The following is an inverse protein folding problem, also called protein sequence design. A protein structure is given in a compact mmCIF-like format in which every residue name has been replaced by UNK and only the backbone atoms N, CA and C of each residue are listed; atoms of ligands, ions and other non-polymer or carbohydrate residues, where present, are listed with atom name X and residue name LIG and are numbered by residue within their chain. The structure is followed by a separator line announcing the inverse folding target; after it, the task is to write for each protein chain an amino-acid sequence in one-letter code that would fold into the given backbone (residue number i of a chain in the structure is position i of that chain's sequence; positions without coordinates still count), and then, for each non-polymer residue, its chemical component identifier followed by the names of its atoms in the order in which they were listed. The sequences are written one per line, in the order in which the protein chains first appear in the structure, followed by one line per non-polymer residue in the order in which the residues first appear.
data_IF_464086786663
#
_entry.id   IF_464086786663
#
_cell.length_a   1.000
_cell.length_b   1.000
_cell.length_c   1.000
_cell.angle_alpha   90.00
_cell.angle_beta   90.00
_cell.angle_gamma   90.00
#
_symmetry.space_group_name_H-M   'P 1'
#
loop_
_entity.id
_entity.type
_entity.pdbx_description
1 polymer ?
#
# COMPACT_ATOMS: atom_id res chain seq x y z
N UNK A 1 18.53 -4.99 16.79
CA UNK A 1 18.32 -5.60 17.89
C UNK A 1 17.14 -6.40 17.29
N UNK A 2 17.57 -7.79 17.84
CA UNK A 2 16.85 -8.52 17.19
C UNK A 2 15.31 -8.32 17.45
N UNK A 3 14.07 -8.39 16.74
CA UNK A 3 12.72 -8.25 17.27
C UNK A 3 11.96 -10.04 16.96
N UNK A 4 12.61 -10.99 16.51
CA UNK A 4 11.77 -12.37 16.11
C UNK A 4 12.98 -12.97 15.32
N UNK A 5 12.30 -14.40 14.98
CA UNK A 5 12.99 -15.37 14.06
C UNK A 5 11.86 -15.72 13.09
N UNK A 6 12.25 -16.26 12.00
CA UNK A 6 11.25 -17.17 10.68
C UNK A 6 11.03 -18.71 11.19
N UNK A 7 10.10 -18.86 11.22
CA UNK A 7 9.36 -20.45 11.75
C UNK A 7 9.04 -21.19 10.83
N UNK A 8 8.82 -22.45 11.17
CA UNK A 8 7.74 -23.01 9.85
C UNK A 8 7.73 -23.22 8.78
N UNK A 9 6.66 -23.44 8.00
CA UNK A 9 6.60 -23.58 6.34
C UNK A 9 7.37 -22.20 5.96
N UNK A 10 8.63 -21.67 5.55
CA UNK A 10 8.39 -20.44 4.67
C UNK A 10 8.80 -20.51 2.85
N UNK A 11 7.87 -19.45 2.17
CA UNK A 11 7.67 -19.42 0.90
C UNK A 11 8.72 -17.94 0.37
N UNK A 12 8.90 -18.03 -1.01
CA UNK A 12 9.60 -17.02 -1.57
C UNK A 12 8.62 -15.69 -1.00
N UNK A 13 7.47 -15.59 -1.08
CA UNK A 13 6.43 -14.62 -0.77
C UNK A 13 6.05 -14.06 0.36
N UNK A 14 6.22 -15.33 1.10
CA UNK A 14 5.75 -15.16 2.69
C UNK A 14 6.38 -16.17 3.59
N UNK A 15 6.24 -15.24 4.69
CA UNK A 15 6.78 -16.47 6.42
C UNK A 15 5.98 -16.22 7.18
N UNK A 16 6.48 -17.18 8.32
CA UNK A 16 5.69 -16.73 9.45
C UNK A 16 7.05 -16.66 10.57
N UNK A 17 6.62 -15.67 11.57
CA UNK A 17 8.10 -15.35 12.18
C UNK A 17 6.65 -15.58 14.21
N UNK A 18 8.01 -15.71 14.77
CA UNK A 18 7.73 -15.74 16.34
C UNK A 18 8.73 -14.53 16.70
N UNK A 19 8.11 -13.29 17.41
CA UNK A 19 8.62 -12.23 17.62
C UNK A 19 8.71 -11.70 18.86
N UNK A 20 9.80 -11.38 19.43
CA UNK A 20 9.62 -10.62 21.08
C UNK A 20 8.03 -9.75 21.49
N UNK A 21 7.58 -9.24 20.32
CA UNK A 21 6.32 -8.48 20.79
C UNK A 21 5.48 -8.52 19.87
N UNK A 22 4.34 -8.29 20.11
CA UNK A 22 3.27 -8.15 18.98
C UNK A 22 3.70 -7.22 18.00
N UNK A 23 3.72 -7.93 16.95
CA UNK A 23 4.05 -6.53 15.23
C UNK A 23 2.39 -6.19 15.19
N UNK A 24 2.59 -4.49 14.60
CA UNK A 24 1.36 -4.11 13.92
C UNK A 24 0.98 -4.94 12.37
N UNK A 25 0.08 -4.93 12.21
CA UNK A 25 -0.06 -4.83 10.65
C UNK A 25 -0.10 -3.51 9.93
N UNK A 26 0.81 -3.79 8.92
CA UNK A 26 1.46 -2.64 7.97
C UNK A 26 2.80 -1.96 8.47
N UNK A 27 3.13 -2.70 9.84
CA UNK A 27 4.79 -2.59 10.26
C UNK A 27 5.43 -3.07 9.33
N UNK A 28 6.84 -2.90 8.93
CA UNK A 28 8.23 -3.27 7.99
C UNK A 28 8.92 -3.79 8.81
N UNK A 29 8.97 -4.66 8.43
CA UNK A 29 10.79 -6.04 8.96
C UNK A 29 11.58 -6.06 7.69
N UNK A 30 13.33 -6.51 8.68
CA UNK A 30 14.32 -6.83 7.68
C UNK A 30 14.34 -8.01 8.35
N UNK A 31 14.73 -9.39 6.92
CA UNK A 31 14.49 -10.51 7.38
C UNK A 31 16.46 -10.46 6.64
N UNK A 32 17.52 -11.13 7.56
CA UNK A 32 18.58 -11.26 7.41
C UNK A 32 19.62 -12.76 6.52
N UNK A 33 19.43 -12.92 5.29
CA UNK A 33 19.58 -13.76 4.54
C UNK A 33 20.97 -13.41 3.78
N UNK A 34 21.45 -15.06 3.40
CA UNK A 34 23.02 -14.94 3.08
C UNK A 34 22.90 -14.21 2.25
N UNK A 35 21.71 -14.23 0.88
CA UNK A 35 21.62 -13.44 -0.60
C UNK A 35 21.41 -11.98 0.04
N UNK A 36 21.07 -11.62 0.78
CA UNK A 36 20.94 -9.94 1.41
C UNK A 36 19.74 -9.88 1.99
N UNK A 37 19.52 -9.08 2.82
CA UNK A 37 18.54 -8.51 3.35
C UNK A 37 17.42 -7.91 2.39
N UNK A 38 16.22 -8.83 3.18
CA UNK A 38 15.26 -8.85 2.42
C UNK A 38 14.03 -7.40 3.30
N UNK A 39 13.25 -7.22 2.37
CA UNK A 39 12.35 -6.29 3.53
C UNK A 39 11.26 -7.22 3.16
N UNK A 40 10.32 -7.07 4.75
CA UNK A 40 8.85 -7.96 4.53
C UNK A 40 7.65 -6.74 5.07
N UNK A 41 6.77 -7.11 4.80
CA UNK A 41 5.45 -6.39 5.86
C UNK A 41 4.65 -7.16 6.44
N UNK A 42 4.18 -7.00 7.53
CA UNK A 42 3.32 -7.77 8.19
C UNK A 42 1.82 -7.22 8.25
N UNK A 43 1.36 -8.91 7.83
CA UNK A 43 0.13 -8.53 7.42
C UNK A 43 -0.81 -8.98 8.01
N UNK A 44 -0.44 -10.01 8.69
CA UNK A 44 -1.40 -10.68 10.10
C UNK A 44 -0.06 -10.98 11.11
N UNK A 45 -1.53 -10.45 12.52
CA UNK A 45 -0.34 -10.72 13.80
C UNK A 45 -1.07 -11.16 14.50
N UNK A 46 -1.16 -12.17 15.58
CA UNK A 46 -1.42 -13.44 16.43
C UNK A 46 -0.61 -13.25 17.59
N UNK A 47 -1.71 -13.60 18.98
CA UNK A 47 -1.05 -13.40 19.88
C UNK A 47 -2.13 -14.87 20.51
N UNK A 48 -1.15 -15.70 21.01
CA UNK A 48 -1.76 -17.25 22.08
C UNK A 48 -1.17 -17.02 22.90
N UNK A 49 -1.73 -18.01 24.06
CA UNK A 49 -1.17 -18.24 25.37
C UNK A 49 -1.53 -19.93 25.76
N UNK A 50 -0.71 -20.16 26.25
CA UNK A 50 -1.13 -21.88 26.70
C UNK A 50 -1.83 -21.87 28.04
N UNK A 51 -1.64 -21.31 28.55
CA UNK A 51 -2.57 -20.94 29.65
C UNK A 51 -3.81 -20.53 29.33
N UNK A 52 -4.53 -20.39 28.31
CA UNK A 52 -5.91 -20.32 27.42
C UNK A 52 -6.30 -21.18 26.37
N UNK A 53 -5.13 -21.94 26.28
CA UNK A 53 -5.72 -22.97 24.97
C UNK A 53 -6.92 -23.93 24.93
N UNK A 54 -7.36 -24.00 26.32
CA UNK A 54 -8.22 -25.10 26.80
C UNK A 54 -9.88 -24.37 27.72
N UNK A 55 -9.39 -23.41 28.04
CA UNK A 55 -10.41 -22.48 28.80
C UNK A 55 -11.55 -22.28 27.92
N UNK A 56 -13.04 -23.08 28.89
CA UNK A 56 -13.97 -23.10 28.47
C UNK A 56 -15.52 -22.35 29.09
N UNK A 57 -15.10 -21.48 30.50
CA UNK A 57 -15.95 -21.19 31.26
C UNK A 57 -14.92 -19.71 31.79
N UNK A 58 -16.10 -18.77 32.86
CA UNK A 58 -15.35 -17.61 33.35
C UNK A 58 -14.24 -17.57 34.60
N UNK A 59 -14.73 -18.87 35.33
CA UNK A 59 -13.65 -19.12 36.49
C UNK A 59 -12.10 -19.80 36.00
N UNK A 60 -12.41 -20.66 34.90
CA UNK A 60 -11.08 -20.86 34.40
C UNK A 60 -10.07 -19.75 33.58
N UNK A 61 -11.15 -18.94 33.23
CA UNK A 61 -10.22 -17.91 32.50
C UNK A 61 -9.62 -17.00 33.50
N UNK A 62 -10.48 -16.69 34.56
CA UNK A 62 -9.97 -15.83 35.46
C UNK A 62 -8.51 -16.61 36.28
N UNK A 63 -8.47 -18.13 37.54
CA UNK A 63 -7.30 -18.57 36.93
C UNK A 63 -6.16 -18.86 36.23
N UNK A 64 -6.79 -18.59 35.04
CA UNK A 64 -5.90 -18.62 33.95
C UNK A 64 -5.08 -17.19 33.58
N UNK A 65 -5.33 -16.37 34.05
CA UNK A 65 -5.23 -14.96 33.72
C UNK A 65 -4.23 -14.80 34.95
N UNK A 66 -4.14 -15.28 36.04
CA UNK A 66 -2.94 -15.32 36.89
C UNK A 66 -1.85 -16.04 36.34
N UNK A 67 -2.27 -17.66 36.02
CA UNK A 67 -0.76 -18.15 35.59
C UNK A 67 -0.37 -17.61 34.53
N UNK A 68 -0.78 -16.92 33.21
CA UNK A 68 -0.25 -15.95 32.44
C UNK A 68 0.43 -14.98 32.79
N UNK A 69 -0.04 -14.02 33.92
CA UNK A 69 0.88 -13.10 34.25
C UNK A 69 2.06 -13.84 35.11
N UNK A 70 2.09 -14.56 35.92
CA UNK A 70 3.23 -15.60 36.42
C UNK A 70 4.18 -15.56 35.63
N UNK A 71 3.93 -16.13 34.48
CA UNK A 71 4.58 -17.12 33.34
C UNK A 71 5.04 -16.39 31.81
N UNK A 72 6.08 -15.24 32.44
CA UNK A 72 6.59 -14.41 31.31
C UNK A 72 6.25 -15.56 29.54
N UNK A 73 6.30 -16.78 29.82
CA UNK A 73 6.75 -17.81 28.06
C UNK A 73 5.30 -18.38 27.93
N UNK A 74 4.49 -17.70 28.57
CA UNK A 74 3.22 -18.10 28.26
C UNK A 74 2.26 -17.47 26.66
N UNK A 75 2.68 -15.98 26.83
CA UNK A 75 2.37 -15.41 25.21
C UNK A 75 3.27 -15.90 24.24
N UNK A 76 3.04 -16.31 23.07
CA UNK A 76 3.20 -16.48 21.84
C UNK A 76 2.91 -15.25 20.88
N UNK A 77 3.79 -14.57 20.13
CA UNK A 77 3.82 -13.28 19.51
C UNK A 77 3.87 -13.84 17.98
N UNK A 78 3.31 -14.23 16.87
CA UNK A 78 3.10 -15.19 16.02
C UNK A 78 3.01 -13.97 14.72
N UNK A 79 3.58 -13.59 13.60
CA UNK A 79 3.24 -12.41 12.51
C UNK A 79 3.27 -13.36 11.05
N UNK A 80 2.35 -13.37 10.40
CA UNK A 80 2.53 -13.30 9.14
C UNK A 80 3.00 -12.23 7.96
N UNK A 81 4.07 -12.52 7.30
CA UNK A 81 4.83 -11.67 6.66
C UNK A 81 4.86 -12.05 5.08
N UNK A 82 4.46 -10.81 4.03
CA UNK A 82 4.52 -10.70 2.92
C UNK A 82 6.03 -10.13 2.69
N UNK A 83 6.89 -10.88 1.52
CA UNK A 83 7.64 -10.29 0.76
C UNK A 83 7.48 -9.36 -0.20
N UNK A 84 8.32 -8.39 0.62
CA UNK A 84 8.75 -7.29 -0.61
C UNK A 84 9.31 -7.82 -1.83
N UNK A 85 10.24 -8.01 -1.58
CA UNK A 85 11.64 -8.57 -2.15
C UNK A 85 12.80 -8.04 -1.44
N UNK A 86 14.12 -7.88 -1.80
CA UNK A 86 15.47 -7.46 -1.44
C UNK A 86 15.13 -5.80 -1.37
N UNK A 87 15.90 -5.54 -0.28
CA UNK A 87 15.96 -4.04 0.05
C UNK A 87 17.11 -3.29 -1.05
N UNK A 88 18.15 -3.77 -1.24
CA UNK A 88 18.97 -2.84 -2.47
C UNK A 88 17.99 -2.52 -3.63
N UNK A 89 17.69 -3.84 -4.37
CA UNK A 89 16.83 -4.01 -5.25
C UNK A 89 15.40 -2.61 -5.44
N UNK A 90 15.32 -3.15 -4.05
CA UNK A 90 13.77 -1.92 -3.71
C UNK A 90 13.97 -0.72 -3.59
N UNK A 91 15.16 -0.09 -2.98
CA UNK A 91 15.88 0.95 -2.73
C UNK A 91 16.02 1.28 -4.66
N UNK A 92 16.48 0.79 -5.43
CA UNK A 92 16.87 1.12 -7.09
C UNK A 92 15.67 0.59 -7.50
N UNK A 93 14.25 0.90 -6.57
CA UNK A 93 12.78 0.51 -7.74
C UNK A 93 12.56 -0.43 -7.82
N UNK A 94 13.25 -1.25 -7.72
CA UNK A 94 13.01 -3.01 -8.72
C UNK A 94 12.61 -3.96 -7.54
N UNK A 95 11.10 -4.35 -7.82
CA UNK A 95 10.56 -5.54 -6.44
C UNK A 95 11.24 -6.93 -7.18
N UNK A 96 12.10 -7.24 -6.49
CA UNK A 96 12.98 -8.60 -7.06
C UNK A 96 13.04 -9.51 -5.73
N UNK A 97 11.67 -10.54 -5.73
CA UNK A 97 11.35 -11.59 -5.04
C UNK A 97 12.50 -12.65 -4.77
N UNK A 98 12.47 -13.37 -3.47
CA UNK A 98 14.10 -13.96 -3.23
C UNK A 98 13.68 -15.14 -4.04
N UNK A 99 14.47 -16.30 -5.00
CA UNK A 99 13.88 -17.48 -5.56
C UNK A 99 14.18 -18.62 -4.27
N UNK A 100 15.10 -17.99 -3.27
CA UNK A 100 14.69 -19.57 -2.14
C UNK A 100 14.23 -18.52 -1.29
N UNK A 101 13.05 -19.52 -0.47
CA UNK A 101 12.44 -19.18 0.99
C UNK A 101 13.77 -18.69 1.70
N UNK A 102 13.48 -17.53 2.63
CA UNK A 102 14.21 -17.47 3.92
C UNK A 102 13.81 -18.79 5.22
N UNK A 103 15.37 -19.17 5.43
CA UNK A 103 15.60 -20.54 5.96
C UNK A 103 14.71 -20.44 7.51
N UNK A 104 14.32 -21.07 8.31
CA UNK A 104 13.57 -21.38 9.49
C UNK A 104 14.39 -21.16 10.49
N UNK A 105 15.06 -19.82 11.41
CA UNK A 105 15.61 -19.54 12.62
C UNK A 105 16.47 -18.23 11.62
N UNK A 106 16.12 -17.76 10.58
CA UNK A 106 16.37 -16.70 10.37
C UNK A 106 16.31 -15.45 10.92
N UNK A 107 17.01 -14.58 11.52
CA UNK A 107 16.86 -13.31 12.78
C UNK A 107 16.08 -11.98 11.57
N UNK A 108 14.91 -11.57 12.36
CA UNK A 108 14.13 -10.43 11.90
C UNK A 108 14.49 -9.37 12.86
N UNK A 109 14.62 -8.10 11.86
CA UNK A 109 15.31 -6.84 12.97
C UNK A 109 14.21 -5.90 11.99
N UNK A 110 13.93 -4.40 12.80
CA UNK A 110 13.28 -3.36 12.34
C UNK A 110 14.44 -2.87 11.14
N UNK A 111 13.53 -1.97 10.34
CA UNK A 111 14.34 -1.51 9.51
C UNK A 111 14.63 0.14 9.52
N UNK A 112 15.69 0.83 9.85
CA UNK A 112 15.76 2.03 9.59
C UNK A 112 15.09 2.79 8.82
N UNK A 113 14.71 4.19 9.58
CA UNK A 113 14.09 5.38 9.02
C UNK A 113 14.48 5.75 7.75
N UNK A 114 16.14 5.23 7.35
CA UNK A 114 16.88 5.89 6.11
C UNK A 114 16.25 4.58 4.79
N UNK A 115 16.88 3.43 5.47
CA UNK A 115 16.41 2.50 4.49
C UNK A 115 14.65 2.56 3.83
N UNK A 116 13.36 2.98 4.73
CA UNK A 116 12.43 3.14 4.19
C UNK A 116 11.88 4.30 3.59
N UNK A 117 12.97 5.25 3.87
CA UNK A 117 12.94 6.93 3.53
C UNK A 117 13.48 6.71 2.00
N UNK A 118 14.41 5.72 1.37
CA UNK A 118 14.92 5.68 0.18
C UNK A 118 14.10 5.15 -0.19
N UNK A 119 13.01 4.22 0.10
CA UNK A 119 12.53 3.28 -1.10
C UNK A 119 10.75 4.33 -1.05
N UNK A 120 10.28 4.96 -0.18
CA UNK A 120 9.49 5.22 -0.30
C UNK A 120 9.15 7.29 -0.24
N UNK A 121 10.36 7.47 -0.39
CA UNK A 121 10.04 9.18 -0.19
C UNK A 121 11.67 9.77 -0.75
N UNK A 122 11.77 8.67 -2.22
CA UNK A 122 12.28 9.84 -3.08
C UNK A 122 12.51 11.26 -3.07
N UNK A 123 13.35 11.38 -3.63
CA UNK A 123 13.76 13.67 -3.20
C UNK A 123 14.03 13.79 -4.37
N UNK A 124 13.92 13.02 -5.67
CA UNK A 124 14.19 13.05 -6.99
C UNK A 124 13.07 14.04 -7.54
N UNK A 125 12.78 14.88 -8.75
CA UNK A 125 12.24 15.43 -9.33
C UNK A 125 10.94 14.75 -9.98
N UNK A 126 9.52 15.14 -10.09
CA UNK A 126 8.74 14.29 -10.80
C UNK A 126 7.93 13.85 -9.30
N UNK A 127 8.82 13.27 -8.10
CA UNK A 127 8.22 12.59 -7.06
C UNK A 127 7.18 13.47 -6.21
N UNK A 128 5.85 13.09 -6.08
CA UNK A 128 4.80 13.81 -5.26
C UNK A 128 4.67 12.76 -3.82
N UNK A 129 4.23 13.40 -3.07
CA UNK A 129 4.02 13.10 -1.41
C UNK A 129 2.63 12.74 -1.71
N UNK A 130 2.07 11.58 -1.38
CA UNK A 130 0.50 11.68 -1.54
C UNK A 130 0.00 11.07 -0.25
N UNK A 131 0.96 10.78 1.26
CA UNK A 131 0.60 10.27 2.32
C UNK A 131 1.74 10.08 2.94
N UNK A 132 1.19 9.36 4.00
CA UNK A 132 2.76 8.56 4.83
C UNK A 132 2.65 7.28 5.02
N UNK A 133 3.69 6.23 5.65
CA UNK A 133 3.10 4.98 6.03
C UNK A 133 2.15 4.91 6.83
N UNK A 134 1.87 4.09 7.48
CA UNK A 134 0.71 3.66 8.09
C UNK A 134 1.21 3.85 9.38
N UNK A 135 2.41 2.76 9.89
CA UNK A 135 3.13 3.00 11.28
C UNK A 135 4.04 3.58 11.32
N UNK A 136 4.44 4.45 10.20
CA UNK A 136 5.69 5.20 10.85
C UNK A 136 5.00 6.57 9.87
N UNK A 137 4.42 7.48 10.71
CA UNK A 137 3.58 8.73 10.47
C UNK A 137 5.03 10.05 9.41
N UNK A 138 6.22 9.71 10.00
CA UNK A 138 7.59 10.84 9.87
C UNK A 138 7.81 9.75 8.48
N UNK A 139 7.63 9.20 7.91
CA UNK A 139 8.42 8.82 6.12
C UNK A 139 7.04 9.39 5.71
N UNK A 140 7.47 9.74 4.54
CA UNK A 140 6.68 10.49 3.64
C UNK A 140 6.66 9.57 2.29
N UNK A 141 5.11 8.68 2.15
CA UNK A 141 4.59 8.28 0.80
C UNK A 141 4.81 8.75 -0.39
N UNK A 142 5.55 9.00 -1.25
CA UNK A 142 5.55 9.83 -2.40
C UNK A 142 5.49 8.90 -3.49
N UNK A 143 5.24 8.98 -4.58
CA UNK A 143 4.96 8.61 -5.91
C UNK A 143 5.32 9.61 -7.33
N UNK A 144 5.98 8.69 -8.13
CA UNK A 144 6.61 9.58 -9.10
C UNK A 144 5.36 10.19 -10.19
N UNK A 145 4.66 11.16 -10.18
CA UNK A 145 3.98 11.54 -11.50
C UNK A 145 4.60 11.40 -12.93
N UNK A 146 5.40 11.01 -13.45
CA UNK A 146 5.75 11.00 -14.61
C UNK A 146 5.42 9.38 -15.45
N UNK A 147 5.47 8.38 -13.84
CA UNK A 147 5.51 7.25 -14.37
C UNK A 147 3.97 7.67 -14.44
N UNK A 148 3.33 8.04 -13.67
CA UNK A 148 1.61 7.73 -13.61
C UNK A 148 1.27 8.81 -14.67
N UNK A 149 1.72 9.45 -15.44
CA UNK A 149 1.14 10.19 -16.85
C UNK A 149 1.31 9.24 -17.44
N UNK A 150 2.56 8.47 -17.46
CA UNK A 150 3.37 7.83 -18.98
C UNK A 150 2.48 6.20 -19.07
N UNK A 151 2.36 5.26 -17.73
CA UNK A 151 1.59 4.13 -17.93
C UNK A 151 0.27 3.70 -17.77
N UNK A 152 -0.25 5.23 -17.86
CA UNK A 152 -1.75 5.20 -17.11
C UNK A 152 -1.84 4.67 -15.33
N UNK A 153 -2.91 5.07 -14.52
CA UNK A 153 -2.81 5.07 -13.65
C UNK A 153 -4.71 4.41 -13.22
N UNK A 154 -4.72 2.86 -13.02
CA UNK A 154 -5.92 2.63 -12.26
C UNK A 154 -5.89 3.13 -10.35
N UNK A 155 -7.22 3.65 -9.83
CA UNK A 155 -7.78 4.13 -8.80
C UNK A 155 -8.95 3.26 -8.41
N UNK A 156 -8.43 2.19 -7.60
CA UNK A 156 -9.65 1.45 -7.28
C UNK A 156 -9.67 1.32 -5.67
N UNK A 157 -10.95 1.97 -5.33
CA UNK A 157 -11.43 1.75 -3.84
C UNK A 157 -13.27 1.53 -4.02
N UNK A 158 -13.62 0.94 -2.83
CA UNK A 158 -14.75 1.06 -2.41
C UNK A 158 -15.38 2.48 -2.22
N UNK A 159 -16.80 2.42 -2.49
CA UNK A 159 -17.49 4.10 -1.96
C UNK A 159 -17.17 3.64 -0.27
N UNK A 160 -16.99 5.29 -0.20
CA UNK A 160 -16.17 5.99 1.15
C UNK A 160 -14.93 5.96 1.54
N UNK A 161 -14.25 4.80 0.80
CA UNK A 161 -12.31 4.62 0.87
C UNK A 161 -11.63 5.72 0.15
N UNK A 162 -11.82 6.54 0.11
CA UNK A 162 -11.19 7.67 -0.39
C UNK A 162 -10.94 7.92 -1.51
N UNK A 163 -11.77 7.62 -2.68
CA UNK A 163 -11.02 7.38 -4.48
C UNK A 163 -11.13 8.93 -4.66
N UNK A 164 -12.26 9.89 -4.34
CA UNK A 164 -12.02 11.01 -4.94
C UNK A 164 -11.24 12.03 -4.08
N UNK A 165 -10.54 11.69 -3.08
CA UNK A 165 -9.59 12.26 -2.17
C UNK A 165 -8.20 12.39 -2.60
N UNK A 166 -8.05 10.52 -3.15
CA UNK A 166 -6.79 10.31 -3.36
C UNK A 166 -6.54 11.20 -4.99
N UNK A 167 -7.58 11.23 -6.03
CA UNK A 167 -7.60 11.87 -7.46
C UNK A 167 -7.49 12.78 -7.22
N UNK A 168 -7.66 13.83 -6.18
CA UNK A 168 -7.85 15.12 -5.77
C UNK A 168 -6.38 15.33 -5.32
N UNK A 169 -5.89 14.77 -4.36
CA UNK A 169 -4.53 14.92 -4.65
C UNK A 169 -3.61 14.95 -5.48
N UNK A 170 -3.45 13.66 -6.44
CA UNK A 170 -2.75 13.29 -7.23
C UNK A 170 -2.94 14.67 -8.38
N UNK A 171 -4.32 15.49 -8.47
CA UNK A 171 -4.58 16.51 -9.54
C UNK A 171 -4.01 17.75 -9.02
N UNK A 172 -3.96 18.26 -7.41
CA UNK A 172 -3.39 19.16 -6.60
C UNK A 172 -1.59 19.04 -7.01
N UNK A 173 -1.28 17.77 -7.40
CA UNK A 173 0.32 17.91 -7.17
C UNK A 173 0.77 18.09 -8.75
N UNK A 174 -0.29 17.49 -9.75
CA UNK A 174 -0.05 17.73 -11.30
C UNK A 174 0.12 19.04 -11.40
N UNK A 175 -0.65 19.86 -10.91
CA UNK A 175 -1.01 21.63 -11.22
C UNK A 175 0.13 22.10 -10.66
N UNK A 176 0.69 21.45 -9.28
CA UNK A 176 1.60 22.44 -8.89
C UNK A 176 2.84 22.75 -9.88
N UNK A 177 3.24 21.28 -10.21
CA UNK A 177 4.40 21.22 -11.68
C UNK A 177 3.83 22.02 -13.23
N UNK A 178 2.75 22.42 -13.38
CA UNK A 178 2.39 23.14 -14.18
C UNK A 178 1.92 22.01 -15.41
N UNK A 179 1.03 20.53 -14.56
CA UNK A 179 0.39 19.37 -15.51
C UNK A 179 -0.68 20.19 -16.10
N UNK A 180 -1.44 19.79 -16.74
CA UNK A 180 -2.70 19.63 -16.95
C UNK A 180 -3.21 18.75 -16.69
N UNK A 181 -4.44 18.44 -15.94
CA UNK A 181 -5.84 17.02 -15.74
C UNK A 181 -7.07 17.76 -15.75
N UNK A 182 -7.54 16.93 -17.37
CA UNK A 182 -9.01 16.72 -17.33
C UNK A 182 -9.78 15.43 -16.32
N UNK A 183 -10.90 16.20 -15.52
CA UNK A 183 -11.51 15.51 -15.10
C UNK A 183 -12.93 15.08 -15.47
N UNK A 184 -13.41 14.25 -16.00
CA UNK A 184 -15.04 14.19 -16.56
C UNK A 184 -15.44 13.69 -14.98
N UNK A 185 -16.32 14.73 -14.38
CA UNK A 185 -16.40 14.85 -13.01
C UNK A 185 -18.00 14.29 -12.84
N UNK A 186 -18.45 13.17 -12.89
CA UNK A 186 -19.58 12.42 -12.91
C UNK A 186 -21.07 12.76 -11.91
N UNK A 187 -19.78 12.80 -10.49
CA UNK A 187 -20.74 13.43 -9.33
C UNK A 187 -20.97 14.27 -8.81
N UNK A 188 -20.03 15.54 -9.92
CA UNK A 188 -19.80 16.88 -9.21
C UNK A 188 -18.80 16.93 -7.80
N UNK A 189 -17.89 15.74 -7.59
CA UNK A 189 -16.97 15.92 -6.23
C UNK A 189 -16.00 16.86 -6.48
N UNK A 190 -15.85 17.74 -7.53
CA UNK A 190 -14.35 18.43 -7.90
C UNK A 190 -14.81 19.57 -7.89
N UNK A 191 -15.56 19.91 -8.80
CA UNK A 191 -16.31 21.20 -8.93
C UNK A 191 -16.08 22.23 -7.52
N UNK A 192 -15.99 21.99 -6.35
CA UNK A 192 -16.42 22.63 -5.44
C UNK A 192 -15.02 22.71 -4.22
N UNK A 193 -14.14 21.80 -4.74
CA UNK A 193 -12.31 21.80 -4.16
C UNK A 193 -12.09 22.58 -4.54
N UNK A 194 -11.27 23.17 -3.43
CA UNK A 194 -10.22 24.71 -3.62
C UNK A 194 -8.41 23.95 -4.14
N UNK A 195 -9.18 23.74 -5.59
CA UNK A 195 -7.74 23.26 -6.13
C UNK A 195 -7.48 25.12 -6.81
N UNK A 196 -6.07 25.00 -6.94
CA UNK A 196 -4.89 26.19 -7.41
C UNK A 196 -6.14 25.82 -9.46
N UNK A 197 -6.02 27.25 -9.72
CA UNK A 197 -6.51 26.90 -11.44
C UNK A 197 -7.63 25.69 -11.76
N UNK A 198 -8.46 25.78 -10.50
CA UNK A 198 -9.88 25.11 -11.38
C UNK A 198 -10.34 25.41 -13.02
N UNK A 199 -10.75 24.88 -14.01
CA UNK A 199 -11.36 25.34 -14.75
C UNK A 199 -12.51 24.45 -15.09
N UNK A 200 -13.56 25.17 -14.44
CA UNK A 200 -14.70 24.14 -14.87
C UNK A 200 -15.63 24.80 -16.34
N UNK A 201 -15.59 23.51 -16.99
CA UNK A 201 -15.98 23.52 -18.64
C UNK A 201 -17.30 22.62 -18.80
N UNK A 202 -18.51 23.61 -18.91
CA UNK A 202 -19.40 22.22 -19.44
C UNK A 202 -19.57 21.67 -20.68
N UNK A 203 -20.02 20.44 -20.50
CA UNK A 203 -19.98 19.34 -21.48
C UNK A 203 -21.05 20.40 -22.26
N UNK A 204 -20.25 20.36 -23.58
CA UNK A 204 -21.04 20.98 -25.19
C UNK A 204 -20.64 20.43 -25.70
N UNK A 205 -21.34 19.33 -26.88
CA UNK A 205 -21.02 18.87 -28.24
C UNK A 205 -21.13 20.28 -28.82
N UNK A 206 -20.16 20.54 -29.69
CA UNK A 206 -19.93 21.59 -31.15
C UNK A 206 -20.05 20.82 -32.29
N UNK A 207 -21.01 20.65 -33.21
CA UNK A 207 -21.02 19.66 -34.31
C UNK A 207 -20.44 20.71 -35.17
N UNK A 208 -19.40 21.63 -35.27
CA UNK A 208 -19.01 22.21 -36.34
C UNK A 208 -17.54 22.00 -35.81
N UNK A 209 -17.13 21.61 -35.01
CA UNK A 209 -15.53 20.77 -34.62
C UNK A 209 -15.74 18.98 -34.79
N UNK A 210 -16.93 18.53 -35.04
CA UNK A 210 -16.98 17.59 -34.95
C UNK A 210 -16.51 17.02 -36.98
N UNK A 211 -16.24 15.62 -37.95
CA UNK A 211 -15.92 15.52 -38.72
C UNK A 211 -17.18 14.65 -39.14
N UNK A 212 -17.25 14.30 -40.39
CA UNK A 212 -18.50 13.66 -41.20
C UNK A 212 -18.63 12.14 -40.54
N UNK A 213 -17.95 11.66 -39.85
CA UNK A 213 -17.95 10.13 -38.83
C UNK A 213 -18.10 10.48 -37.55
N UNK A 214 -17.60 10.87 -36.98
CA UNK A 214 -17.97 11.40 -35.74
C UNK A 214 -19.62 11.99 -35.25
N UNK A 215 -20.33 13.31 -36.52
CA UNK A 215 -21.52 13.62 -36.60
C UNK A 215 -22.51 12.23 -37.14
N UNK A 216 -22.30 11.75 -37.67
CA UNK A 216 -22.92 9.93 -37.81
C UNK A 216 -22.87 9.16 -37.00
N UNK A 217 -21.79 8.75 -36.36
CA UNK A 217 -21.90 8.58 -34.79
C UNK A 217 -23.06 9.15 -33.58
N UNK A 218 -22.67 10.18 -33.63
CA UNK A 218 -23.39 11.41 -32.43
C UNK A 218 -24.86 11.08 -33.13
N UNK A 219 -25.27 11.21 -34.36
CA UNK A 219 -27.04 11.11 -34.89
C UNK A 219 -27.15 9.74 -34.75
N UNK A 220 -26.51 8.39 -34.86
CA UNK A 220 -26.86 6.93 -34.76
C UNK A 220 -26.92 6.67 -36.22
N UNK A 221 -26.50 7.50 -36.60
CA UNK A 221 -26.43 7.26 -38.55
C UNK A 221 -25.39 5.81 -39.00
N UNK A 222 -25.66 5.04 -39.28
CA UNK A 222 -24.97 3.47 -39.45
C UNK A 222 -24.67 3.56 -41.05
N UNK A 223 -22.94 3.10 -40.76
CA UNK A 223 -22.60 3.48 -42.19
C UNK A 223 -23.91 2.24 -43.16
N UNK A 224 -24.07 2.87 -44.51
CA UNK A 224 -24.75 2.58 -45.34
C UNK A 224 -26.53 2.04 -44.75
N UNK A 225 -26.79 3.31 -44.15
CA UNK A 225 -27.75 3.91 -44.10
C UNK A 225 -28.61 4.76 -45.36
N UNK A 226 -29.53 4.30 -45.95
CA UNK A 226 -30.71 4.52 -46.87
C UNK A 226 -31.57 5.30 -46.45
N UNK A 227 -32.44 6.34 -47.38
CA UNK A 227 -33.62 7.21 -46.80
C UNK A 227 -34.55 6.68 -47.18
#
# INVERSE_FOLDING_TARGET
MSLGYVIGESKPTFVTALTSRPLSVGEYIIIDTEEGKILGLVEKSKISSAAFADVRNFDEAAESTEIAEINKRDKTFASNIGILGFLDKLQKGQSIIPAIPPIPGTEITQPTKQELETIFSSQEKGWAKIGNLLRNKTIEAKVNLDKIVSRHLGILAMTGMGKSNLVSLVAKQIGKLHGTVIIFDYHNDYTTLNIPRINVVDAKINPRLLDSDQLSEVLEIRDGANV
#
